data_IF_521690439805
#
_entry.id   IF_521690439805
#
_cell.length_a   1.000
_cell.length_b   1.000
_cell.length_c   1.000
_cell.angle_alpha   90.00
_cell.angle_beta   90.00
_cell.angle_gamma   90.00
#
_symmetry.space_group_name_H-M   'P 1'
#
loop_
_entity.id
_entity.type
_entity.pdbx_description
1 polymer ?
#
# COMPACT_ATOMS: atom_id res chain seq x y z
N UNK A 1 -14.52 -1.84 12.17
CA UNK A 1 -13.89 -2.22 10.73
C UNK A 1 -12.76 -3.33 11.66
N UNK A 2 -13.67 -4.28 11.13
CA UNK A 2 -12.26 -5.11 11.75
C UNK A 2 -11.12 -5.45 10.80
N UNK A 3 -10.98 -5.18 9.53
CA UNK A 3 -10.18 -5.16 8.45
C UNK A 3 -9.27 -4.42 8.43
N UNK A 4 -9.33 -3.26 9.57
CA UNK A 4 -8.02 -2.36 9.90
C UNK A 4 -6.56 -3.26 10.62
N UNK A 5 -6.76 -3.96 10.82
CA UNK A 5 -5.84 -4.88 12.09
C UNK A 5 -4.74 -4.89 10.93
N UNK A 6 -4.14 -5.62 9.83
CA UNK A 6 -3.06 -5.23 9.31
C UNK A 6 -2.90 -4.36 8.16
N UNK A 7 -3.59 -2.75 7.81
CA UNK A 7 -4.36 -2.05 7.26
C UNK A 7 -2.69 -1.29 6.40
N UNK A 8 -2.12 -0.84 7.40
CA UNK A 8 -0.93 -0.11 7.63
C UNK A 8 -0.08 -1.19 7.30
N UNK A 9 0.22 -2.14 7.30
CA UNK A 9 1.23 -3.65 6.38
C UNK A 9 0.95 -3.52 5.22
N UNK A 10 -0.48 -3.57 4.87
CA UNK A 10 -0.97 -3.81 3.46
C UNK A 10 -0.48 -2.74 2.50
N UNK A 11 -0.99 -1.09 3.37
CA UNK A 11 -0.32 0.16 2.62
C UNK A 11 1.48 0.34 2.37
N UNK A 12 1.55 -0.34 3.18
CA UNK A 12 3.64 -0.67 2.51
C UNK A 12 3.52 -1.43 1.60
N UNK A 13 2.84 -2.32 1.74
CA UNK A 13 3.09 -3.16 1.18
C UNK A 13 2.46 -2.74 -0.98
N UNK A 14 1.44 -2.63 -0.70
CA UNK A 14 1.20 -1.83 -2.01
C UNK A 14 1.62 -0.31 -2.69
N UNK A 15 2.30 0.18 -1.58
CA UNK A 15 3.45 1.25 -1.85
C UNK A 15 4.36 0.91 -2.46
N UNK A 16 5.23 0.00 -2.42
CA UNK A 16 6.43 -0.50 -2.88
C UNK A 16 5.86 -0.60 -4.75
N UNK A 17 4.44 -1.31 -4.72
CA UNK A 17 4.37 -2.17 -5.86
C UNK A 17 3.66 -0.65 -6.07
N UNK A 18 3.19 -0.15 -6.24
CA UNK A 18 2.06 1.11 -6.90
C UNK A 18 3.64 2.23 -7.50
N UNK A 19 4.72 2.07 -6.58
CA UNK A 19 5.91 3.05 -6.98
C UNK A 19 7.07 2.55 -8.04
N UNK A 20 6.73 1.11 -8.23
CA UNK A 20 7.71 -0.03 -8.97
C UNK A 20 7.32 0.18 -10.52
N UNK A 21 8.38 0.68 -11.11
CA UNK A 21 8.36 1.12 -12.59
C UNK A 21 8.96 0.11 -13.23
N UNK A 22 9.47 -1.10 -12.65
CA UNK A 22 9.66 -2.30 -13.51
C UNK A 22 8.31 -3.25 -14.00
N UNK A 23 8.07 -3.22 -13.54
CA UNK A 23 6.80 -4.12 -13.25
C UNK A 23 5.36 -3.59 -13.51
N UNK A 24 4.35 -4.47 -14.17
CA UNK A 24 3.08 -4.00 -14.46
C UNK A 24 2.65 -4.73 -13.86
N UNK A 25 1.49 -4.43 -12.82
CA UNK A 25 0.80 -5.09 -12.38
C UNK A 25 -0.86 -4.52 -12.32
N UNK A 26 -1.94 -5.78 -12.48
CA UNK A 26 -3.38 -5.62 -11.64
C UNK A 26 -3.38 -5.87 -10.63
N UNK A 27 -4.80 -5.82 -10.62
CA UNK A 27 -5.67 -5.61 -9.21
C UNK A 27 -5.15 -7.45 -8.60
N UNK A 28 -5.16 -8.27 -9.90
CA UNK A 28 -4.85 -9.87 -9.16
C UNK A 28 -3.79 -10.07 -8.52
N UNK A 29 -2.23 -9.25 -9.65
CA UNK A 29 -1.38 -9.77 -9.06
C UNK A 29 -0.81 -9.04 -7.89
N UNK A 30 -1.61 -7.34 -8.03
CA UNK A 30 -1.53 -6.47 -6.19
C UNK A 30 -2.05 -7.71 -5.06
N UNK A 31 -3.09 -8.20 -5.42
CA UNK A 31 -3.59 -9.09 -4.38
C UNK A 31 -3.01 -10.64 -4.27
N UNK A 32 -2.19 -11.36 -5.18
CA UNK A 32 -1.33 -12.23 -5.32
C UNK A 32 0.03 -11.58 -4.46
N UNK A 33 0.61 -10.61 -4.87
CA UNK A 33 1.64 -10.61 -4.18
C UNK A 33 1.69 -10.11 -3.02
N UNK A 34 0.87 -9.53 -2.57
CA UNK A 34 0.24 -8.62 -1.54
C UNK A 34 0.14 -9.57 -0.21
N UNK A 35 -0.93 -10.77 -0.73
CA UNK A 35 -1.25 -11.97 0.36
C UNK A 35 -0.04 -12.94 0.55
N UNK A 36 1.12 -12.84 -0.68
CA UNK A 36 1.87 -13.82 -0.19
C UNK A 36 3.44 -12.96 0.73
N UNK A 37 2.98 -11.81 0.93
CA UNK A 37 3.83 -11.26 1.70
C UNK A 37 3.26 -11.14 3.07
N UNK A 38 1.92 -11.19 3.40
CA UNK A 38 0.91 -11.00 4.20
C UNK A 38 1.27 -12.46 5.02
N UNK A 39 1.51 -13.74 4.15
CA UNK A 39 1.45 -14.95 4.56
C UNK A 39 2.49 -15.18 5.32
N UNK A 40 4.07 -14.56 4.62
CA UNK A 40 5.34 -14.71 4.99
C UNK A 40 5.40 -14.36 6.88
N UNK A 41 4.83 -13.19 6.59
CA UNK A 41 4.53 -12.03 8.03
C UNK A 41 3.58 -12.81 8.94
N UNK A 42 3.17 -13.79 8.59
CA UNK A 42 2.43 -14.67 9.37
C UNK A 42 1.51 -14.18 9.94
N UNK A 43 0.08 -13.09 8.85
CA UNK A 43 -0.64 -12.64 8.67
C UNK A 43 -1.79 -13.45 7.35
N UNK A 44 -3.03 -13.04 7.94
CA UNK A 44 -4.11 -13.87 7.33
C UNK A 44 -3.76 -13.42 5.73
N UNK A 45 -4.22 -14.21 4.87
CA UNK A 45 -4.68 -13.43 3.39
C UNK A 45 -5.92 -12.72 3.38
N UNK A 46 -5.95 -11.61 2.25
CA UNK A 46 -7.09 -11.09 2.12
C UNK A 46 -7.84 -11.15 0.82
N UNK A 47 -8.90 -10.65 0.52
CA UNK A 47 -9.69 -10.64 -1.08
C UNK A 47 -9.37 -9.59 -1.21
N UNK A 48 -9.40 -9.74 -3.25
CA UNK A 48 -9.18 -8.82 -4.12
C UNK A 48 -9.86 -7.65 -3.49
N UNK A 49 -10.99 -7.99 -3.34
CA UNK A 49 -11.92 -6.66 -2.91
C UNK A 49 -11.41 -6.04 -1.63
N UNK A 50 -10.78 -6.67 -0.37
CA UNK A 50 -9.95 -6.12 -0.07
C UNK A 50 -8.70 -5.00 -0.44
N UNK A 51 -8.43 -5.24 -1.33
CA UNK A 51 -6.87 -4.57 -2.05
C UNK A 51 -8.19 -3.65 -2.70
N UNK A 52 -8.50 -3.86 -3.26
CA UNK A 52 -9.25 -2.69 -4.14
C UNK A 52 -9.60 -1.58 -3.44
N UNK A 53 -10.35 -1.79 -2.45
CA UNK A 53 -10.75 -0.77 -0.84
C UNK A 53 -9.44 -0.35 -0.22
N UNK A 54 -8.32 -0.55 -0.38
CA UNK A 54 -7.10 -0.18 -0.07
C UNK A 54 -6.73 0.73 -0.83
N UNK A 55 -6.41 0.55 -1.83
CA UNK A 55 -5.76 1.29 -3.50
C UNK A 55 -6.51 2.37 -3.33
N UNK A 56 -8.31 2.62 -3.32
CA UNK A 56 -8.97 3.22 -3.29
C UNK A 56 -8.83 4.50 -1.89
N UNK A 57 -8.72 3.63 -0.84
CA UNK A 57 -7.77 4.44 0.89
C UNK A 57 -6.75 5.33 0.30
N UNK A 58 -5.87 4.64 -0.41
CA UNK A 58 -4.82 5.27 -0.77
C UNK A 58 -5.07 6.77 -1.66
N UNK A 59 -5.86 6.24 -2.29
CA UNK A 59 -6.28 7.83 -4.14
C UNK A 59 -7.18 8.32 -3.13
N UNK A 60 -7.74 8.40 -1.76
CA UNK A 60 -8.58 9.66 -1.33
C UNK A 60 -8.05 10.05 -0.18
N UNK A 61 -8.69 10.95 0.55
CA UNK A 61 -8.16 11.39 2.02
C UNK A 61 -7.96 10.38 2.80
N UNK A 62 -6.76 10.58 3.42
CA UNK A 62 -5.82 11.57 4.00
C UNK A 62 -4.54 11.44 3.03
N UNK A 63 -4.20 10.66 2.19
CA UNK A 63 -3.64 10.45 1.52
C UNK A 63 -3.52 10.57 0.10
N UNK A 64 -4.48 10.77 -0.66
CA UNK A 64 -4.78 11.75 -1.90
C UNK A 64 -3.24 11.24 -3.20
N UNK A 65 -3.31 9.96 -2.96
CA UNK A 65 -2.05 9.18 -4.06
C UNK A 65 -3.02 9.48 -5.47
N UNK A 66 -2.24 10.37 -6.72
CA UNK A 66 -2.45 9.99 -7.75
C UNK A 66 -2.13 8.92 -8.24
N UNK A 67 -3.04 7.80 -8.71
CA UNK A 67 -3.31 6.72 -9.33
C UNK A 67 -3.58 6.75 -10.77
N UNK A 68 -2.45 5.88 -11.84
CA UNK A 68 -2.97 6.14 -13.55
C UNK A 68 -3.67 4.62 -13.20
N UNK A 69 -4.62 4.13 -14.03
CA UNK A 69 -4.74 3.10 -14.77
C UNK A 69 -4.92 2.70 -16.19
N UNK A 70 -3.48 2.03 -16.51
CA UNK A 70 -3.70 1.81 -18.25
C UNK A 70 -3.47 0.26 -18.42
N UNK A 71 -3.59 0.57 -20.02
CA UNK A 71 -3.19 -0.90 -20.37
C UNK A 71 -1.54 -1.72 -21.26
N UNK A 72 -1.46 -2.83 -20.96
CA UNK A 72 -0.01 -3.05 -21.09
C UNK A 72 -0.86 -4.96 -21.97
N UNK A 73 -0.97 -4.90 -22.51
CA UNK A 73 -1.09 -5.68 -23.69
C UNK A 73 -2.32 -6.56 -23.50
N UNK A 74 -3.52 -5.91 -23.06
CA UNK A 74 -4.73 -6.27 -22.48
C UNK A 74 -4.91 -6.13 -21.26
N UNK A 75 -3.76 -6.41 -20.59
CA UNK A 75 -3.66 -5.94 -18.70
C UNK A 75 -3.91 -5.23 -18.15
N UNK A 76 -4.81 -4.47 -17.55
CA UNK A 76 -5.24 -3.52 -16.81
C UNK A 76 -4.56 -2.85 -15.79
N UNK A 77 -3.19 -2.16 -15.33
CA UNK A 77 -2.19 -2.17 -14.79
C UNK A 77 -2.81 -0.83 -13.79
N UNK A 78 -2.24 -1.04 -12.46
CA UNK A 78 -2.18 0.60 -12.06
C UNK A 78 -1.25 0.62 -11.14
N UNK A 79 -0.82 1.92 -11.02
CA UNK A 79 0.08 2.36 -10.73
C UNK A 79 0.14 3.89 -10.09
N UNK A 80 1.31 4.42 -9.50
CA UNK A 80 1.51 5.93 -9.10
C UNK A 80 1.50 6.63 -10.47
N UNK A 81 0.29 7.73 -10.62
CA UNK A 81 1.10 8.35 -11.90
C UNK A 81 2.49 9.02 -11.90
N UNK A 82 2.86 9.39 -10.91
CA UNK A 82 4.21 10.25 -11.06
C UNK A 82 5.75 9.28 -10.45
N UNK A 83 6.24 9.24 -11.25
CA UNK A 83 7.57 8.19 -11.01
C UNK A 83 8.12 8.05 -9.76
N UNK A 84 8.26 9.07 -9.07
CA UNK A 84 9.06 9.91 -8.24
C UNK A 84 8.30 9.39 -6.89
N UNK A 85 6.53 8.91 -6.46
CA UNK A 85 5.82 9.28 -5.59
C UNK A 85 6.16 7.86 -4.81
N UNK A 86 6.14 7.74 -3.83
CA UNK A 86 6.14 6.66 -2.50
C UNK A 86 5.37 7.40 -1.26
N UNK A 87 4.85 6.73 -0.30
CA UNK A 87 4.94 6.97 0.80
C UNK A 87 5.81 6.74 1.80
N UNK A 88 6.08 5.47 1.68
CA UNK A 88 6.68 4.95 2.25
C UNK A 88 8.45 3.90 1.72
N UNK A 89 9.05 4.69 1.37
CA UNK A 89 10.23 4.23 1.06
C UNK A 89 11.32 3.25 2.13
N UNK A 90 12.04 2.40 1.48
CA UNK A 90 12.50 1.72 2.49
C UNK A 90 13.83 2.23 3.05
N UNK A 91 14.52 2.59 2.50
CA UNK A 91 15.55 4.05 2.76
C UNK A 91 15.22 5.12 3.51
N UNK A 92 14.48 5.24 4.26
CA UNK A 92 14.84 6.53 4.81
C UNK A 92 15.37 6.45 5.82
N UNK A 93 16.17 7.68 6.18
CA UNK A 93 16.83 7.66 7.43
C UNK A 93 15.97 7.60 8.95
N UNK A 94 16.05 7.39 10.22
CA UNK A 94 15.55 7.21 11.34
C UNK A 94 14.84 8.33 11.40
N UNK A 95 15.15 9.69 10.97
CA UNK A 95 14.73 10.83 11.39
C UNK A 95 13.33 10.87 10.90
N UNK A 96 13.46 10.72 9.31
CA UNK A 96 12.19 10.59 7.98
C UNK A 96 11.15 9.29 8.65
N UNK A 97 11.93 8.66 8.93
CA UNK A 97 10.84 7.05 9.49
C UNK A 97 10.25 7.74 10.73
N UNK A 98 10.41 8.34 11.46
CA UNK A 98 10.07 8.69 12.33
C UNK A 98 9.13 9.89 12.54
N UNK A 99 9.21 10.55 11.55
CA UNK A 99 8.27 12.05 11.11
C UNK A 99 6.89 11.13 10.51
N UNK A 100 7.42 10.28 9.54
CA UNK A 100 6.15 9.57 9.28
C UNK A 100 5.03 8.84 9.98
N UNK A 101 6.05 7.99 11.21
CA UNK A 101 5.36 7.41 12.10
C UNK A 101 4.22 8.41 12.97
N UNK A 102 5.06 9.69 13.28
CA UNK A 102 4.26 10.76 13.81
C UNK A 102 2.95 11.05 13.01
N UNK A 103 3.35 11.36 12.36
CA UNK A 103 2.11 11.95 11.13
C UNK A 103 0.81 10.96 11.33
N UNK A 104 1.32 9.38 10.72
CA UNK A 104 0.06 8.51 10.48
C UNK A 104 -0.33 7.71 11.70
N UNK A 105 0.38 8.45 12.75
CA UNK A 105 0.21 7.70 14.55
C UNK A 105 -1.08 9.43 14.73
N UNK A 106 -1.03 10.75 14.35
CA UNK A 106 -1.59 11.67 14.58
C UNK A 106 -2.86 11.18 13.81
N UNK A 107 -3.35 10.68 12.40
CA UNK A 107 -4.27 10.46 11.85
C UNK A 107 -5.02 9.11 11.80
N UNK A 108 -3.98 8.50 12.99
CA UNK A 108 -5.08 7.51 13.73
C UNK A 108 -4.90 5.88 13.06
N UNK A 109 -4.00 6.08 12.08
CA UNK A 109 -3.78 4.74 11.07
C UNK A 109 -3.09 3.87 11.89
N UNK A 110 -2.08 3.55 12.57
CA UNK A 110 -1.49 3.22 13.73
C UNK A 110 -2.37 2.18 14.77
N UNK A 111 -3.14 3.03 15.32
CA UNK A 111 -4.18 1.94 15.65
C UNK A 111 -4.55 0.70 15.26
N UNK A 112 -4.00 -0.22 16.16
CA UNK A 112 -4.20 -1.90 15.84
C UNK A 112 -3.11 -2.39 15.30
N UNK A 113 -1.88 -1.56 15.38
CA UNK A 113 -0.31 -2.29 14.68
C UNK A 113 0.23 -2.65 15.74
N UNK A 114 -0.34 -2.26 17.27
CA UNK A 114 0.07 -2.97 18.13
C UNK A 114 2.03 -3.24 18.68
N UNK A 115 3.01 -2.19 17.84
CA UNK A 115 4.23 -2.27 18.47
C UNK A 115 5.31 -0.90 18.46
N UNK A 116 4.04 -0.29 19.04
CA UNK A 116 4.11 1.15 19.38
C UNK A 116 4.32 0.94 21.08
#
# INVERSE_FOLDING_TARGET
MPSNKNALTRYVYLDEMLSDRHHFYDIHDLTEKCNARLIDAGHPEVTQRCIEKDINYLEFAPFYANIERFRVNGKRCIRYENPSFFFFLKEFTEEESNLIFEVLNTLGLFVGLGYF
#
